data_IF_927429708989
#
_entry.id   IF_927429708989
#
_cell.length_a   1.000
_cell.length_b   1.000
_cell.length_c   1.000
_cell.angle_alpha   90.00
_cell.angle_beta   90.00
_cell.angle_gamma   90.00
#
_symmetry.space_group_name_H-M   'P 1'
#
loop_
_entity.id
_entity.type
_entity.pdbx_description
1 polymer ?
#
# COMPACT_ATOMS: atom_id res chain seq x y z
N UNK A 1 -8.33 -26.62 2.67
CA UNK A 1 -8.73 -24.99 2.67
C UNK A 1 -9.56 -25.11 1.73
N UNK A 2 -10.24 -23.77 1.46
CA UNK A 2 -11.32 -23.84 0.46
C UNK A 2 -10.76 -23.39 -0.83
N UNK A 3 -11.28 -23.92 -1.94
CA UNK A 3 -10.33 -24.09 -3.39
C UNK A 3 -10.30 -22.46 -3.95
N UNK A 4 -10.95 -20.97 -3.43
CA UNK A 4 -10.71 -20.09 -3.48
C UNK A 4 -9.83 -19.12 -2.94
N UNK A 5 -9.04 -20.08 -1.84
CA UNK A 5 -8.48 -19.21 -0.49
C UNK A 5 -6.94 -19.73 -1.48
N UNK A 6 -6.56 -20.40 -2.31
CA UNK A 6 -5.22 -20.87 -2.65
C UNK A 6 -5.06 -20.30 -3.91
N UNK A 7 -6.25 -20.19 -4.60
CA UNK A 7 -6.02 -19.18 -5.64
C UNK A 7 -5.87 -17.98 -5.36
N UNK A 8 -6.48 -17.27 -4.44
CA UNK A 8 -6.07 -15.64 -3.93
C UNK A 8 -4.83 -16.02 -3.30
N UNK A 9 -4.29 -16.39 -2.17
CA UNK A 9 -2.57 -16.75 -1.82
C UNK A 9 -2.01 -16.56 -3.02
N UNK A 10 -1.88 -16.98 -3.91
CA UNK A 10 -1.19 -17.56 -5.08
C UNK A 10 -1.25 -16.22 -6.24
N UNK A 11 -2.64 -15.67 -6.35
CA UNK A 11 -2.03 -14.49 -7.06
C UNK A 11 -1.65 -13.13 -6.10
N UNK A 12 -1.85 -12.88 -4.78
CA UNK A 12 -1.48 -12.21 -4.10
C UNK A 12 0.59 -12.65 -3.76
N UNK A 13 0.69 -13.73 -3.68
CA UNK A 13 2.19 -13.91 -3.73
C UNK A 13 2.96 -14.13 -4.90
N UNK A 14 2.17 -14.15 -6.00
CA UNK A 14 3.18 -13.66 -7.40
C UNK A 14 3.10 -12.17 -7.37
N UNK A 15 2.88 -11.21 -6.85
CA UNK A 15 3.17 -10.00 -6.75
C UNK A 15 4.65 -9.65 -6.10
N UNK A 16 4.59 -10.60 -4.91
CA UNK A 16 5.77 -10.53 -3.88
C UNK A 16 6.84 -11.04 -4.55
N UNK A 17 6.42 -12.48 -5.00
CA UNK A 17 7.61 -12.90 -5.92
C UNK A 17 8.49 -12.20 -6.62
N UNK A 18 7.80 -11.49 -7.57
CA UNK A 18 8.03 -10.42 -8.48
C UNK A 18 9.43 -9.41 -7.62
N UNK A 19 8.85 -9.04 -6.44
CA UNK A 19 10.00 -7.97 -5.76
C UNK A 19 11.24 -8.89 -5.19
N UNK A 20 10.59 -10.25 -4.93
CA UNK A 20 11.73 -10.82 -4.03
C UNK A 20 12.84 -11.41 -5.17
N UNK A 21 12.18 -11.86 -7.06
CA UNK A 21 13.30 -12.19 -7.70
C UNK A 21 14.39 -10.90 -7.76
N UNK A 22 13.62 -9.67 -7.82
CA UNK A 22 14.41 -7.93 -7.81
C UNK A 22 15.70 -7.99 -6.75
N UNK A 23 15.49 -8.82 -5.71
CA UNK A 23 15.98 -8.32 -4.30
C UNK A 23 15.48 -7.18 -3.90
N UNK A 24 14.48 -7.21 -3.57
CA UNK A 24 13.71 -5.64 -3.28
C UNK A 24 13.64 -6.10 -1.82
N UNK A 25 12.11 -7.47 -1.41
CA UNK A 25 12.14 -7.77 -0.40
C UNK A 25 12.29 -9.82 -0.05
N UNK A 26 12.41 -9.93 0.81
CA UNK A 26 12.55 -11.28 1.32
C UNK A 26 11.40 -11.83 2.13
N UNK A 27 10.95 -12.94 0.92
CA UNK A 27 9.02 -13.55 1.51
C UNK A 27 9.43 -14.79 1.92
N UNK A 28 8.64 -14.84 2.99
CA UNK A 28 8.35 -16.11 3.87
C UNK A 28 7.13 -16.12 3.78
N UNK A 29 6.87 -17.87 3.32
CA UNK A 29 5.42 -18.11 2.71
C UNK A 29 5.20 -19.24 3.93
N UNK A 30 6.01 -19.50 4.91
CA UNK A 30 5.67 -20.84 6.41
C UNK A 30 6.43 -20.03 7.78
N UNK A 31 5.43 -18.63 7.87
CA UNK A 31 5.81 -17.88 9.00
C UNK A 31 5.84 -18.11 10.30
N UNK A 32 6.46 -18.15 11.36
CA UNK A 32 5.83 -18.95 12.39
C UNK A 32 4.95 -17.88 13.03
N UNK A 33 4.71 -16.59 13.07
CA UNK A 33 3.76 -15.68 13.28
C UNK A 33 2.10 -16.40 13.29
N UNK A 34 1.76 -17.24 12.28
CA UNK A 34 0.42 -17.35 11.99
C UNK A 34 0.04 -16.68 10.78
N UNK A 35 1.11 -15.71 10.00
CA UNK A 35 0.09 -15.45 8.85
C UNK A 35 0.22 -16.45 7.57
N UNK A 36 -0.20 -16.46 7.13
CA UNK A 36 0.10 -17.40 5.46
C UNK A 36 0.84 -16.66 4.50
N UNK A 37 1.91 -15.72 4.74
CA UNK A 37 2.72 -15.07 4.44
C UNK A 37 3.54 -14.09 4.89
N UNK A 38 4.45 -13.78 4.79
CA UNK A 38 5.34 -12.91 5.53
C UNK A 38 6.57 -11.92 5.08
N UNK A 39 6.88 -10.94 4.93
CA UNK A 39 7.70 -10.06 3.97
C UNK A 39 8.77 -9.08 4.75
N UNK A 40 9.78 -9.31 4.47
CA UNK A 40 10.79 -8.12 4.63
C UNK A 40 11.86 -7.14 3.99
N UNK A 41 11.90 -5.75 4.03
CA UNK A 41 12.80 -5.20 2.79
C UNK A 41 14.11 -5.56 2.74
N UNK A 42 14.88 -5.70 2.10
CA UNK A 42 16.39 -5.64 1.73
C UNK A 42 16.75 -4.67 2.31
N UNK A 43 18.27 -4.49 2.52
CA UNK A 43 18.90 -2.79 2.48
C UNK A 43 18.85 -2.17 1.21
N UNK A 44 18.52 -3.31 -0.58
CA UNK A 44 18.30 -2.52 -1.56
C UNK A 44 16.72 -1.67 -1.51
N UNK A 45 16.27 -2.76 -1.10
CA UNK A 45 14.60 -2.22 -0.84
C UNK A 45 14.10 -1.19 0.01
N UNK A 46 14.89 -1.09 0.99
CA UNK A 46 15.02 0.38 1.71
C UNK A 46 15.43 1.44 1.03
N UNK A 47 16.91 1.04 0.83
CA UNK A 47 17.38 2.10 -0.44
C UNK A 47 16.16 2.44 -1.24
N UNK A 48 15.55 2.02 -1.92
CA UNK A 48 14.41 2.23 -3.41
C UNK A 48 13.42 3.34 -2.21
N UNK A 49 12.73 2.25 -1.27
CA UNK A 49 12.04 3.15 -0.75
C UNK A 49 12.57 4.51 -0.39
N UNK A 50 13.48 4.75 0.28
CA UNK A 50 14.10 5.95 0.61
C UNK A 50 14.33 6.99 -0.63
N UNK A 51 14.56 6.64 -2.13
CA UNK A 51 14.46 7.10 -3.24
C UNK A 51 13.58 7.53 -3.34
N UNK A 52 12.28 6.98 -3.55
CA UNK A 52 11.02 7.35 -3.56
C UNK A 52 10.18 8.47 -2.62
N UNK A 53 10.19 8.44 -1.29
CA UNK A 53 10.09 9.07 -0.63
C UNK A 53 10.95 10.85 -0.67
N UNK A 54 11.61 10.67 -1.11
CA UNK A 54 12.65 11.45 -1.54
C UNK A 54 11.81 12.52 -3.21
N UNK A 55 11.99 11.51 -4.25
CA UNK A 55 11.13 12.00 -5.21
C UNK A 55 9.77 12.38 -5.22
N UNK A 56 9.05 11.91 -4.16
CA UNK A 56 7.50 11.94 -3.74
C UNK A 56 7.18 13.46 -3.03
N UNK A 57 8.42 14.43 -2.36
CA UNK A 57 8.82 15.37 -1.52
C UNK A 57 9.00 16.31 -2.29
N UNK A 58 9.71 15.76 -3.11
CA UNK A 58 10.37 16.99 -4.56
C UNK A 58 9.07 17.55 -5.21
N UNK A 59 8.54 16.45 -5.70
CA UNK A 59 7.38 16.66 -6.48
C UNK A 59 6.06 17.50 -6.18
N UNK A 60 5.89 17.03 -4.56
CA UNK A 60 5.01 17.98 -3.98
C UNK A 60 5.39 19.58 -3.75
N UNK A 61 6.86 19.76 -3.64
CA UNK A 61 6.75 20.96 -3.33
C UNK A 61 7.09 21.18 -4.72
N UNK A 62 7.45 21.32 -5.82
CA UNK A 62 7.41 21.40 -7.20
C UNK A 62 5.47 21.75 -7.56
N UNK A 63 4.68 20.84 -7.21
CA UNK A 63 3.19 20.85 -7.45
C UNK A 63 2.64 22.16 -6.50
N UNK A 64 2.70 21.88 -5.30
CA UNK A 64 2.43 23.05 -4.46
C UNK A 64 3.26 24.42 -4.17
N UNK A 65 4.00 24.45 -5.30
CA UNK A 65 4.71 26.04 -5.11
C UNK A 65 4.39 27.47 -5.10
N UNK A 66 2.93 27.38 -5.78
CA UNK A 66 2.73 28.42 -5.87
C UNK A 66 1.15 28.51 -4.80
N UNK A 67 1.20 27.74 -3.83
CA UNK A 67 0.13 27.49 -2.91
C UNK A 67 0.55 28.55 -2.20
N UNK A 68 -0.15 29.12 -1.47
CA UNK A 68 0.06 30.24 -0.71
C UNK A 68 0.01 29.51 1.01
N UNK A 69 -1.21 28.27 1.56
CA UNK A 69 -1.21 27.77 2.45
C UNK A 69 -1.19 26.07 2.25
N UNK A 70 0.43 25.61 2.12
CA UNK A 70 0.28 24.21 1.82
C UNK A 70 -0.09 23.21 2.81
N UNK A 71 0.31 23.81 3.80
CA UNK A 71 -0.12 22.81 5.16
C UNK A 71 -1.49 23.06 5.40
N UNK A 72 -2.46 23.87 5.07
CA UNK A 72 -4.23 24.19 4.93
C UNK A 72 -4.35 23.27 4.43
N UNK A 73 -3.99 23.21 3.16
CA UNK A 73 -4.42 22.84 1.79
C UNK A 73 -4.66 20.99 1.90
N UNK A 74 -3.09 20.68 2.87
CA UNK A 74 -2.59 18.97 2.68
C UNK A 74 -4.04 18.80 3.94
N UNK A 75 -3.72 19.39 4.92
CA UNK A 75 -5.35 18.66 6.04
C UNK A 75 -6.03 18.80 5.20
N UNK A 76 -6.87 19.49 4.39
CA UNK A 76 -7.79 19.66 4.04
C UNK A 76 -8.52 18.63 3.24
N UNK A 77 -7.10 18.17 2.10
CA UNK A 77 -6.65 16.84 1.12
C UNK A 77 -6.90 15.51 2.12
N UNK A 78 -6.29 15.50 3.09
CA UNK A 78 -6.29 14.26 3.93
C UNK A 78 -7.58 13.89 4.78
N UNK A 79 -8.18 14.85 5.32
CA UNK A 79 -9.75 14.98 5.79
C UNK A 79 -10.78 14.34 4.49
N UNK A 80 -10.60 15.60 3.55
CA UNK A 80 -11.22 14.65 2.37
C UNK A 80 -10.90 13.24 2.27
N UNK A 81 -9.72 12.48 1.75
CA UNK A 81 -9.46 10.96 1.43
C UNK A 81 -10.08 10.17 2.71
N UNK A 82 -9.84 10.81 4.26
CA UNK A 82 -10.52 10.22 5.04
C UNK A 82 -12.12 9.75 4.77
N UNK A 83 -13.06 10.58 4.87
CA UNK A 83 -14.01 10.48 4.17
C UNK A 83 -14.73 10.25 3.49
N UNK A 84 -13.82 10.04 2.23
CA UNK A 84 -14.10 9.34 0.94
C UNK A 84 -13.85 7.73 0.97
N UNK A 85 -12.80 7.20 2.02
CA UNK A 85 -12.47 5.56 2.20
C UNK A 85 -13.43 5.57 3.05
N UNK A 86 -14.41 6.23 4.31
CA UNK A 86 -15.76 5.96 4.56
C UNK A 86 -16.64 5.58 3.85
N UNK A 87 -16.99 6.69 3.23
CA UNK A 87 -18.24 6.35 2.32
C UNK A 87 -17.93 5.27 1.00
N UNK A 88 -16.93 5.17 0.25
CA UNK A 88 -16.61 3.85 -0.16
C UNK A 88 -16.71 2.65 0.26
N UNK A 89 -16.28 2.29 1.58
CA UNK A 89 -16.39 1.16 1.97
C UNK A 89 -18.32 0.94 2.54
N UNK A 90 -18.81 1.99 2.69
CA UNK A 90 -20.20 1.72 3.39
C UNK A 90 -20.91 1.72 1.53
N UNK A 91 -20.56 2.26 0.61
CA UNK A 91 -21.21 1.83 -0.86
C UNK A 91 -20.69 0.04 -1.01
N UNK A 92 -19.52 -0.37 -0.76
CA UNK A 92 -19.19 -1.35 -1.22
C UNK A 92 -19.52 -2.21 -0.35
N UNK A 93 -20.07 -2.24 0.92
CA UNK A 93 -20.96 -2.80 1.72
C UNK A 93 -22.42 -3.23 0.95
N UNK A 94 -23.26 -2.24 1.10
CA UNK A 94 -24.24 -2.30 0.23
C UNK A 94 -24.57 -3.07 -0.90
N UNK A 95 -23.21 -2.85 -1.57
CA UNK A 95 -23.27 -3.49 -3.03
C UNK A 95 -23.08 -4.92 -2.97
N UNK A 96 -22.51 -5.36 -1.70
CA UNK A 96 -21.99 -6.70 -1.52
C UNK A 96 -22.91 -7.19 -0.98
N UNK A 97 -24.40 -6.69 -0.18
CA UNK A 97 -25.60 -7.52 0.78
C UNK A 97 -24.98 -7.44 2.02
N UNK A 98 -23.76 -7.14 2.51
CA UNK A 98 -23.20 -7.09 3.85
C UNK A 98 -23.61 -5.73 5.03
N UNK A 99 -24.53 -6.15 5.92
CA UNK A 99 -24.78 -4.74 6.60
C UNK A 99 -23.79 -4.99 7.56
#
# INVERSE_FOLDING_TARGET
MPPKYDLHLEIYTNHYKKLEKKGIIILDLEPENGLPYDMKFTNKGLDIINEITTLEKEWEDKVLDNVEDKEELLKLLQDMSLKAIGISYTIQKQVKGVY
#
